data_IF_465177416976
#
_entry.id   IF_465177416976
#
_cell.length_a   1.000
_cell.length_b   1.000
_cell.length_c   1.000
_cell.angle_alpha   90.00
_cell.angle_beta   90.00
_cell.angle_gamma   90.00
#
_symmetry.space_group_name_H-M   'P 1'
#
loop_
_entity.id
_entity.type
_entity.pdbx_description
1 polymer ?
#
# COMPACT_ATOMS: atom_id res chain seq x y z
N UNK A 1 -5.60 -15.20 14.75
CA UNK A 1 -6.62 -15.62 15.10
C UNK A 1 -7.64 -14.80 14.94
N UNK A 2 -7.61 -13.63 15.38
CA UNK A 2 -9.14 -12.77 15.23
C UNK A 2 -10.10 -13.29 13.85
N UNK A 3 -9.35 -12.88 12.85
CA UNK A 3 -9.83 -13.15 11.59
C UNK A 3 -10.41 -14.72 11.42
N UNK A 4 -9.20 -15.80 11.62
CA UNK A 4 -9.90 -17.13 11.71
C UNK A 4 -11.14 -17.42 12.84
N UNK A 5 -11.15 -16.44 13.81
CA UNK A 5 -12.32 -16.47 14.62
C UNK A 5 -13.71 -15.91 13.98
N UNK A 6 -13.12 -15.16 13.49
CA UNK A 6 -14.50 -14.59 12.46
C UNK A 6 -15.24 -15.44 11.24
N UNK A 7 -13.93 -16.16 10.63
CA UNK A 7 -14.09 -16.86 9.79
C UNK A 7 -15.09 -18.27 10.37
N UNK A 8 -14.92 -18.59 11.38
CA UNK A 8 -15.48 -19.87 11.44
C UNK A 8 -16.85 -19.53 12.28
N UNK A 9 -17.23 -18.63 12.86
CA UNK A 9 -18.30 -17.77 13.22
C UNK A 9 -19.51 -17.57 12.14
N UNK A 10 -18.86 -17.68 10.95
CA UNK A 10 -19.54 -17.74 9.71
C UNK A 10 -19.90 -15.77 8.98
N UNK A 11 -19.18 -15.22 10.15
CA UNK A 11 -19.52 -13.34 9.75
C UNK A 11 -19.26 -13.20 9.06
N UNK A 12 -18.42 -13.47 7.48
CA UNK A 12 -18.01 -13.27 6.31
C UNK A 12 -19.12 -13.06 5.47
N UNK A 13 -20.48 -13.65 5.73
CA UNK A 13 -21.37 -13.34 4.99
C UNK A 13 -21.95 -11.89 4.94
N UNK A 14 -21.48 -11.57 5.60
CA UNK A 14 -22.36 -9.84 6.74
C UNK A 14 -21.66 -9.61 4.95
N UNK A 15 -20.62 -9.60 4.23
CA UNK A 15 -20.28 -8.85 3.09
C UNK A 15 -21.24 -9.04 2.26
N UNK A 16 -21.79 -9.86 1.87
CA UNK A 16 -22.80 -9.92 1.22
C UNK A 16 -24.18 -9.20 1.14
N UNK A 17 -24.51 -8.42 1.91
CA UNK A 17 -25.16 -7.15 2.18
C UNK A 17 -24.99 -5.94 1.68
N UNK A 18 -23.37 -5.87 2.02
CA UNK A 18 -23.19 -4.96 1.32
C UNK A 18 -23.56 -4.38 -0.16
N UNK A 19 -24.13 -3.18 -0.41
CA UNK A 19 -24.69 -2.83 -1.68
C UNK A 19 -23.22 -2.44 -2.78
N UNK A 20 -23.13 -2.47 -4.16
CA UNK A 20 -22.12 -2.20 -4.69
C UNK A 20 -21.47 -0.90 -4.43
N UNK A 21 -22.33 0.13 -4.17
CA UNK A 21 -21.39 1.03 -4.25
C UNK A 21 -21.41 1.59 -2.91
N UNK A 22 -21.42 1.16 -2.17
CA UNK A 22 -20.35 0.83 -1.02
C UNK A 22 -19.17 0.63 -0.81
N UNK A 23 -18.78 -0.62 -1.53
CA UNK A 23 -17.46 -1.14 -2.14
C UNK A 23 -17.00 -0.63 -3.04
N UNK A 24 -17.34 0.29 -3.95
CA UNK A 24 -16.96 1.40 -4.61
C UNK A 24 -16.18 2.44 -4.00
N UNK A 25 -17.44 3.09 -3.21
CA UNK A 25 -16.78 4.20 -2.69
C UNK A 25 -15.43 3.65 -1.52
N UNK A 26 -15.21 2.52 -0.73
CA UNK A 26 -14.32 2.15 0.17
C UNK A 26 -12.88 1.48 -0.96
N UNK A 27 -13.06 1.14 -1.99
CA UNK A 27 -12.19 0.96 -2.62
C UNK A 27 -11.29 2.39 -3.27
N UNK A 28 -12.27 3.35 -3.94
CA UNK A 28 -11.86 5.22 -4.33
C UNK A 28 -11.13 5.72 -3.30
N UNK A 29 -11.57 5.24 -2.01
CA UNK A 29 -11.42 6.39 -0.78
C UNK A 29 -9.89 5.74 -0.43
N UNK A 30 -9.55 4.58 -0.76
CA UNK A 30 -8.78 3.58 -0.40
C UNK A 30 -7.23 4.49 -1.39
N UNK A 31 -7.89 3.79 -2.34
CA UNK A 31 -6.71 4.65 -3.37
C UNK A 31 -6.66 6.29 -3.16
N UNK A 32 -7.56 6.91 -2.86
CA UNK A 32 -7.40 8.13 -2.55
C UNK A 32 -6.42 8.25 -1.26
N UNK A 33 -6.60 7.88 -0.29
CA UNK A 33 -5.42 7.99 0.76
C UNK A 33 -3.88 7.00 0.52
N UNK A 34 -3.86 6.42 -0.57
CA UNK A 34 -2.49 5.79 -0.96
C UNK A 34 -1.85 6.82 -1.94
N UNK A 35 -2.85 7.63 -2.53
CA UNK A 35 -2.21 8.42 -3.89
C UNK A 35 -2.06 9.70 -2.88
N UNK A 36 -2.48 10.28 -2.02
CA UNK A 36 -2.29 10.87 -0.54
C UNK A 36 -1.03 11.09 -0.15
N UNK A 37 -1.07 9.90 0.38
CA UNK A 37 0.24 9.29 0.83
C UNK A 37 1.87 8.94 0.38
N UNK A 38 1.38 8.76 -1.27
CA UNK A 38 2.58 8.43 -1.70
C UNK A 38 3.12 10.14 -2.13
N UNK A 39 2.36 11.00 -2.27
CA UNK A 39 2.43 12.37 -2.67
C UNK A 39 3.26 12.49 -1.10
N UNK A 40 2.24 12.64 -0.02
CA UNK A 40 3.33 13.64 1.36
C UNK A 40 4.73 12.33 1.42
N UNK A 41 5.02 11.34 0.93
CA UNK A 41 5.84 10.89 1.23
C UNK A 41 7.24 11.21 0.28
N UNK A 42 6.66 11.53 -1.18
CA UNK A 42 7.56 11.95 -2.19
C UNK A 42 8.46 13.59 -1.96
N UNK A 43 7.20 14.03 -1.45
CA UNK A 43 7.36 15.84 -0.96
C UNK A 43 7.53 16.19 0.20
N UNK A 44 7.39 15.52 1.17
CA UNK A 44 7.07 15.93 2.06
C UNK A 44 6.05 16.76 3.13
N UNK A 45 5.12 17.28 2.52
CA UNK A 45 4.11 18.12 2.11
C UNK A 45 2.26 17.33 1.72
N UNK A 46 1.28 17.97 2.71
CA UNK A 46 0.04 17.03 2.27
C UNK A 46 -0.69 17.14 0.79
N UNK A 47 -1.49 16.71 0.25
CA UNK A 47 -2.08 16.19 -0.75
C UNK A 47 -2.98 17.67 -0.48
N UNK A 48 -2.58 18.70 -0.80
CA UNK A 48 -3.93 19.74 -1.21
C UNK A 48 -3.32 20.49 -2.51
N UNK A 49 -4.46 20.82 -3.08
CA UNK A 49 -4.26 22.02 -4.06
C UNK A 49 -3.03 22.80 -4.33
N UNK A 50 -2.70 23.56 -3.31
CA UNK A 50 -1.97 25.21 -3.11
C UNK A 50 -0.45 23.87 -3.30
N UNK A 51 -0.39 23.06 -2.51
CA UNK A 51 0.74 22.18 -2.67
C UNK A 51 1.42 21.41 -4.00
N UNK A 52 0.16 20.87 -4.99
CA UNK A 52 0.43 20.31 -5.93
C UNK A 52 0.54 21.25 -7.06
N UNK A 53 0.22 22.36 -7.18
CA UNK A 53 0.56 23.50 -7.73
C UNK A 53 2.62 23.65 -7.90
N UNK A 54 2.46 24.12 -6.36
CA UNK A 54 3.98 24.32 -6.25
C UNK A 54 5.19 22.96 -6.75
N UNK A 55 4.53 21.60 -6.32
CA UNK A 55 5.25 20.82 -7.49
C UNK A 55 5.60 21.10 -8.59
N UNK A 56 4.03 21.59 -9.80
CA UNK A 56 4.94 22.17 -10.77
C UNK A 56 5.43 22.93 -11.04
N UNK A 57 5.72 24.31 -9.74
CA UNK A 57 6.85 25.22 -10.80
C UNK A 57 7.93 25.14 -9.55
N UNK A 58 8.36 23.87 -8.89
CA UNK A 58 9.32 23.49 -8.58
C UNK A 58 10.11 22.08 -9.79
N UNK A 59 11.21 22.24 -10.40
CA UNK A 59 11.89 21.14 -11.48
C UNK A 59 12.69 19.94 -10.18
N UNK A 60 12.92 20.51 -8.84
CA UNK A 60 13.55 19.46 -8.28
C UNK A 60 12.60 18.41 -7.95
N UNK A 61 11.11 18.96 -7.68
CA UNK A 61 9.87 18.47 -6.57
C UNK A 61 9.45 17.58 -8.15
N UNK A 62 9.46 17.90 -9.37
CA UNK A 62 8.69 17.39 -10.96
C UNK A 62 9.68 16.05 -10.99
N UNK A 63 11.05 16.06 -11.12
CA UNK A 63 11.80 15.02 -11.18
C UNK A 63 11.59 14.05 -10.52
N UNK A 64 11.51 13.96 -8.88
CA UNK A 64 10.60 13.23 -8.01
C UNK A 64 9.18 12.44 -8.32
N UNK A 65 8.39 13.29 -8.19
CA UNK A 65 6.85 13.06 -8.32
C UNK A 65 6.66 12.62 -10.03
N UNK A 66 7.11 12.66 -11.03
CA UNK A 66 6.88 12.60 -12.51
C UNK A 66 6.64 11.23 -12.98
N UNK A 67 8.00 10.33 -12.68
CA UNK A 67 8.43 9.09 -13.16
C UNK A 67 7.00 8.37 -12.29
N UNK A 68 6.77 8.46 -10.97
CA UNK A 68 5.62 8.25 -9.82
C UNK A 68 4.34 7.93 -10.95
N UNK A 69 4.03 9.26 -10.90
CA UNK A 69 2.96 9.42 -12.36
C UNK A 69 2.85 8.77 -13.38
N UNK A 70 3.72 9.03 -13.98
CA UNK A 70 3.83 7.93 -15.26
C UNK A 70 4.00 6.85 -15.50
N UNK A 71 4.43 6.14 -14.35
CA UNK A 71 4.10 4.90 -14.15
C UNK A 71 2.75 4.53 -13.82
N UNK A 72 2.19 5.04 -12.52
CA UNK A 72 0.93 4.92 -12.73
C UNK A 72 -0.16 4.74 -13.53
N UNK A 73 -0.11 6.09 -14.67
CA UNK A 73 -1.01 6.32 -15.27
C UNK A 73 -0.80 5.63 -16.60
N UNK A 74 0.86 5.21 -16.68
CA UNK A 74 1.04 3.62 -18.00
C UNK A 74 0.28 2.71 -17.65
N UNK A 75 0.58 2.39 -15.66
CA UNK A 75 -0.60 0.85 -15.44
C UNK A 75 -1.73 1.15 -15.26
N UNK A 76 -2.54 2.14 -15.46
CA UNK A 76 -3.93 2.39 -15.45
C UNK A 76 -4.43 2.50 -16.93
N UNK A 77 -3.82 3.09 -18.11
CA UNK A 77 -3.93 2.86 -19.47
C UNK A 77 -3.91 1.40 -19.94
N UNK A 78 -2.70 0.96 -19.23
CA UNK A 78 -2.54 -0.68 -19.58
C UNK A 78 -3.20 -1.35 -19.40
N UNK A 79 -3.96 -1.62 -17.97
CA UNK A 79 -4.75 -2.45 -17.55
C UNK A 79 -6.08 -2.41 -18.37
N UNK A 80 -6.22 -1.07 -18.66
CA UNK A 80 -7.56 -0.50 -19.44
C UNK A 80 -7.60 -1.15 -20.57
N UNK A 81 -6.48 -1.47 -21.27
CA UNK A 81 -6.11 -1.86 -22.89
C UNK A 81 -5.88 -2.97 -23.08
N UNK A 82 -5.24 -3.79 -21.86
CA UNK A 82 -4.89 -4.99 -22.42
C UNK A 82 -5.98 -6.23 -21.44
N UNK A 83 -6.02 -5.51 -19.86
CA UNK A 83 -7.18 -6.31 -19.38
C UNK A 83 -6.71 -7.13 -18.31
N UNK A 84 -5.64 -7.67 -18.43
CA UNK A 84 -4.84 -9.21 -18.06
C UNK A 84 -4.00 -8.81 -16.92
N UNK A 85 -4.37 -9.31 -15.75
CA UNK A 85 -3.65 -9.37 -14.36
C UNK A 85 -1.95 -9.32 -14.70
N UNK A 86 -1.10 -9.99 -15.66
CA UNK A 86 0.24 -9.51 -15.16
C UNK A 86 0.32 -8.40 -15.78
N UNK A 87 -0.89 -7.53 -16.16
CA UNK A 87 -0.11 -5.70 -16.65
C UNK A 87 0.58 -5.38 -15.29
N UNK A 88 -0.32 -5.33 -14.06
CA UNK A 88 0.09 -4.42 -13.06
C UNK A 88 1.70 -5.19 -12.60
N UNK A 89 1.50 -6.52 -12.26
CA UNK A 89 2.86 -6.74 -11.77
C UNK A 89 4.44 -6.35 -13.17
N UNK A 90 4.29 -6.83 -14.52
CA UNK A 90 4.91 -6.21 -14.97
C UNK A 90 5.28 -4.83 -15.19
N UNK A 91 4.45 -3.55 -14.99
CA UNK A 91 5.01 -2.24 -15.54
C UNK A 91 5.60 -1.82 -14.01
N UNK A 92 5.08 -2.69 -12.71
CA UNK A 92 6.06 -2.51 -11.57
C UNK A 92 7.32 -2.84 -11.96
N UNK A 93 7.78 -4.19 -12.01
CA UNK A 93 8.87 -4.25 -12.42
C UNK A 93 9.64 -3.67 -13.76
N UNK A 94 8.93 -3.37 -14.60
CA UNK A 94 9.70 -2.88 -15.60
C UNK A 94 9.62 -1.93 -15.60
N UNK A 95 9.18 -0.48 -15.06
CA UNK A 95 8.94 0.81 -14.92
C UNK A 95 10.34 0.98 -13.38
N UNK A 96 10.49 -0.31 -12.05
CA UNK A 96 11.13 -0.33 -11.32
C UNK A 96 12.72 -0.55 -12.45
N UNK A 97 13.06 -1.43 -12.97
CA UNK A 97 14.27 -1.38 -13.76
C UNK A 97 14.46 -0.14 -14.97
N UNK A 98 13.72 0.41 -15.67
CA UNK A 98 13.88 1.13 -16.37
C UNK A 98 14.16 2.59 -15.92
N UNK A 99 13.33 2.98 -14.62
CA UNK A 99 13.63 3.83 -13.31
C UNK A 99 15.43 4.11 -12.83
N UNK A 100 15.66 2.62 -12.11
CA UNK A 100 17.59 2.48 -12.02
C UNK A 100 18.15 2.31 -13.10
N UNK A 101 17.81 1.82 -14.61
CA UNK A 101 18.73 2.35 -15.83
C UNK A 101 18.89 3.39 -16.36
N UNK A 102 17.94 4.35 -15.79
CA UNK A 102 17.38 5.51 -16.36
C UNK A 102 18.76 6.76 -15.50
N UNK A 103 18.41 6.42 -14.10
CA UNK A 103 19.88 6.97 -13.23
C UNK A 103 20.63 6.25 -13.73
N UNK A 104 21.16 5.53 -13.70
CA UNK A 104 22.64 4.93 -14.00
C UNK A 104 23.44 5.23 -15.56
N UNK A 105 22.58 4.89 -16.29
CA UNK A 105 23.11 4.76 -17.87
C UNK A 105 22.83 6.70 -18.42
N UNK A 106 21.33 7.27 -17.86
CA UNK A 106 21.09 8.74 -18.39
C UNK A 106 21.86 9.24 -17.42
N UNK A 107 21.68 9.45 -16.22
CA UNK A 107 22.28 10.99 -15.32
C UNK A 107 23.41 10.08 -14.99
N UNK A 108 24.09 8.91 -15.13
CA UNK A 108 25.07 8.56 -14.60
C UNK A 108 25.57 8.37 -12.76
N UNK A 109 24.50 8.14 -12.48
CA UNK A 109 24.63 8.69 -10.91
C UNK A 109 24.72 7.20 -10.48
N UNK A 110 25.39 7.14 -9.28
CA UNK A 110 25.15 5.83 -8.18
C UNK A 110 24.19 5.73 -7.61
N UNK A 111 23.76 4.50 -7.18
CA UNK A 111 22.50 4.29 -6.14
C UNK A 111 22.88 5.51 -4.84
N UNK A 112 23.97 5.92 -4.34
CA UNK A 112 24.40 6.48 -2.93
C UNK A 112 24.23 8.09 -3.79
N UNK A 113 24.89 8.88 -4.90
CA UNK A 113 24.60 9.70 -5.61
C UNK A 113 23.06 9.90 -5.67
N UNK A 114 22.01 9.39 -6.20
CA UNK A 114 20.62 9.32 -6.29
C UNK A 114 19.64 9.55 -5.20
N UNK A 115 20.39 8.60 -3.88
CA UNK A 115 20.15 9.10 -2.17
C UNK A 115 20.55 10.46 -2.09
N UNK A 116 21.86 10.89 -2.28
CA UNK A 116 22.00 12.21 -1.67
C UNK A 116 21.22 12.96 -2.91
N UNK A 117 20.39 12.67 -3.75
CA UNK A 117 20.07 13.90 -4.69
C UNK A 117 18.47 13.99 -4.53
N UNK A 118 17.99 13.15 -2.96
CA UNK A 118 16.24 12.59 -3.19
C UNK A 118 15.58 12.50 -4.04
N UNK A 119 16.75 11.22 -5.26
CA UNK A 119 15.59 10.91 -6.21
C UNK A 119 15.11 9.44 -5.60
N UNK A 120 15.92 8.70 -4.57
CA UNK A 120 15.83 7.29 -4.03
C UNK A 120 15.13 7.80 -2.53
N UNK A 121 14.42 6.81 -1.96
CA UNK A 121 13.98 7.00 -0.69
C UNK A 121 15.07 6.13 0.46
N UNK A 122 15.63 6.96 1.51
CA UNK A 122 16.36 6.61 2.42
C UNK A 122 17.41 7.15 2.88
N UNK A 123 18.77 6.96 3.19
CA UNK A 123 19.07 5.72 3.54
C UNK A 123 18.75 4.90 4.93
N UNK A 124 18.13 4.10 4.60
CA UNK A 124 16.94 3.04 5.63
C UNK A 124 18.31 2.51 6.45
N UNK A 125 18.21 2.78 7.93
CA UNK A 125 18.96 2.25 8.83
C UNK A 125 19.27 0.69 8.97
N UNK A 126 19.99 -0.07 8.32
CA UNK A 126 20.24 -1.51 8.26
C UNK A 126 21.04 -2.02 9.42
N UNK A 127 22.04 -1.27 9.62
CA UNK A 127 22.34 -1.30 10.42
C UNK A 127 22.32 -1.91 11.75
N UNK A 128 21.12 -1.34 12.17
CA UNK A 128 20.29 -1.18 13.62
C UNK A 128 18.98 -2.29 13.51
N UNK A 129 18.90 -2.71 11.87
CA UNK A 129 17.37 -3.62 11.37
C UNK A 129 17.91 -4.82 12.11
N UNK A 130 18.66 -5.00 12.72
CA UNK A 130 18.78 -6.89 13.29
C UNK A 130 18.00 -7.08 13.06
N UNK A 131 17.75 -8.34 11.95
CA UNK A 131 16.33 -9.57 12.53
C UNK A 131 17.06 -10.41 13.65
N UNK A 132 16.70 -10.00 14.89
CA UNK A 132 16.81 -11.00 16.00
C UNK A 132 15.55 -11.43 15.66
N UNK A 133 15.66 -12.79 15.71
CA UNK A 133 14.51 -13.76 15.55
C UNK A 133 13.99 -13.65 16.66
N UNK A 134 12.12 -13.08 16.62
CA UNK A 134 11.11 -12.43 17.86
C UNK A 134 11.01 -14.04 18.03
N UNK A 135 12.07 -14.25 19.19
CA UNK A 135 12.18 -15.24 19.91
C UNK A 135 11.22 -14.87 21.23
N UNK A 136 10.17 -15.41 21.82
CA UNK A 136 9.14 -15.04 22.45
C UNK A 136 10.06 -15.65 24.07
N UNK A 137 10.72 -14.80 24.53
CA UNK A 137 11.34 -14.59 25.99
C UNK A 137 10.09 -13.94 27.11
N UNK A 138 10.46 -15.10 27.98
CA UNK A 138 9.51 -14.43 29.41
C UNK A 138 9.95 -12.96 29.82
N UNK A 139 11.45 -13.42 29.21
CA UNK A 139 12.01 -11.83 29.72
C UNK A 139 11.66 -10.05 28.98
N UNK A 140 10.65 -10.84 27.79
CA UNK A 140 10.91 -9.57 26.54
C UNK A 140 9.26 -9.62 27.04
N UNK A 141 8.43 -10.37 27.56
CA UNK A 141 7.42 -10.15 28.25
C UNK A 141 7.44 -9.10 29.49
N UNK A 142 7.97 -9.65 30.03
CA UNK A 142 7.73 -8.94 31.55
C UNK A 142 8.59 -7.42 31.16
N UNK A 143 9.59 -6.45 29.80
CA UNK A 143 9.44 -5.27 29.73
C UNK A 143 8.65 -4.84 28.07
N UNK A 144 7.31 -5.36 28.21
CA UNK A 144 6.49 -4.78 27.19
C UNK A 144 5.68 -4.39 28.38
N UNK A 145 5.78 -2.99 27.60
CA UNK A 145 4.85 -1.65 28.54
C UNK A 145 3.23 -2.29 27.86
N UNK A 146 2.23 -2.93 28.56
CA UNK A 146 1.14 -2.93 28.34
C UNK A 146 0.38 -1.68 28.39
N UNK A 147 0.19 -0.81 29.25
CA UNK A 147 -0.33 0.11 29.57
C UNK A 147 -0.28 1.10 27.95
N UNK A 148 0.83 1.22 27.34
CA UNK A 148 0.75 1.71 25.89
C UNK A 148 0.03 0.69 24.95
N UNK A 149 0.33 -0.59 25.16
CA UNK A 149 -0.76 -1.85 24.25
C UNK A 149 -2.00 -1.54 24.73
N UNK A 150 -2.51 -1.47 25.91
CA UNK A 150 -3.76 -0.84 26.25
C UNK A 150 -4.53 0.33 25.79
N UNK A 151 -3.31 1.10 25.24
CA UNK A 151 -4.02 2.54 25.35
C UNK A 151 -3.98 2.78 23.45
N UNK A 152 -3.23 1.99 22.72
CA UNK A 152 -3.50 1.55 21.19
C UNK A 152 -4.56 0.68 20.81
N UNK A 153 -5.56 0.06 21.86
CA UNK A 153 -6.52 -0.77 21.57
C UNK A 153 -7.54 -0.55 21.07
N UNK A 154 -8.15 0.50 21.06
CA UNK A 154 -9.10 1.09 19.75
C UNK A 154 -8.30 1.18 18.57
N UNK A 155 -7.65 1.83 18.29
CA UNK A 155 -6.25 2.13 17.06
C UNK A 155 -6.15 0.29 16.30
N UNK A 156 -5.89 -0.47 17.19
CA UNK A 156 -5.90 -2.21 16.87
C UNK A 156 -7.18 -1.91 16.11
N UNK A 157 -8.05 -2.48 17.27
CA UNK A 157 -9.82 -2.83 16.86
C UNK A 157 -9.90 -2.10 15.15
N UNK A 158 -9.52 -0.22 15.33
CA UNK A 158 -9.99 -0.36 14.32
C UNK A 158 -9.61 -0.42 12.72
N UNK A 159 -7.78 -0.65 12.80
CA UNK A 159 -7.24 -1.72 11.66
C UNK A 159 -7.59 -2.89 11.65
N UNK A 160 -7.94 -3.52 12.53
CA UNK A 160 -9.04 -5.26 12.40
C UNK A 160 -9.99 -4.78 11.73
N UNK A 161 -10.83 -4.00 11.85
CA UNK A 161 -12.01 -3.98 11.48
C UNK A 161 -11.95 -3.57 9.85
N UNK A 162 -10.75 -2.46 9.05
CA UNK A 162 -10.92 -2.30 7.60
C UNK A 162 -9.71 -3.08 7.21
N UNK A 163 -9.35 -4.18 7.60
CA UNK A 163 -8.35 -5.04 7.54
C UNK A 163 -9.45 -6.32 6.97
N UNK A 164 -10.74 -6.38 7.81
CA UNK A 164 -11.29 -7.72 7.32
C UNK A 164 -12.27 -7.13 6.47
N UNK A 165 -12.95 -6.25 6.60
CA UNK A 165 -13.50 -5.25 5.59
C UNK A 165 -12.77 -5.37 3.87
N UNK A 166 -11.85 -4.93 4.34
CA UNK A 166 -10.80 -5.05 2.92
C UNK A 166 -10.54 -6.17 2.28
N UNK A 167 -10.70 -7.40 3.17
CA UNK A 167 -10.63 -8.11 2.28
C UNK A 167 -11.90 -9.35 2.08
N UNK A 168 -12.96 -9.06 2.74
CA UNK A 168 -13.93 -8.99 2.30
C UNK A 168 -14.33 -8.44 0.60
N UNK A 169 -13.92 -7.23 0.96
CA UNK A 169 -14.47 -6.38 -0.58
C UNK A 169 -13.84 -6.88 -1.07
N UNK A 170 -12.62 -7.30 -1.28
CA UNK A 170 -11.59 -7.90 -2.52
C UNK A 170 -12.48 -9.32 -2.52
N UNK A 171 -12.51 -9.81 -1.73
CA UNK A 171 -12.99 -11.54 -2.59
C UNK A 171 -14.34 -10.87 -3.25
N UNK A 172 -14.92 -9.69 -2.54
CA UNK A 172 -16.52 -9.95 -3.04
C UNK A 172 -16.61 -9.76 -4.35
N UNK A 173 -15.37 -8.24 -5.03
CA UNK A 173 -15.16 -7.75 -6.59
C UNK A 173 -14.45 -9.07 -7.35
N UNK A 174 -13.89 -10.20 -6.30
CA UNK A 174 -13.32 -11.13 -7.43
C UNK A 174 -14.53 -12.42 -7.42
N UNK A 175 -15.24 -12.70 -6.98
CA UNK A 175 -16.57 -13.08 -7.16
C UNK A 175 -17.52 -12.59 -8.29
N UNK A 176 -17.88 -11.35 -8.36
CA UNK A 176 -18.18 -10.68 -9.30
C UNK A 176 -17.71 -10.83 -10.65
N UNK A 177 -16.34 -11.05 -10.50
CA UNK A 177 -15.56 -10.57 -11.74
C UNK A 177 -15.36 -11.92 -12.46
N UNK A 178 -15.47 -13.04 -11.61
CA UNK A 178 -14.71 -14.49 -12.28
C UNK A 178 -16.87 -14.89 -12.86
N UNK A 179 -17.37 -14.56 -12.23
CA UNK A 179 -18.92 -15.74 -11.89
C UNK A 179 -19.01 -17.01 -11.05
N UNK A 180 -17.91 -16.57 -10.14
CA UNK A 180 -17.84 -17.71 -9.16
C UNK A 180 -18.01 -17.73 -7.96
N UNK A 181 -18.67 -18.16 -7.41
CA UNK A 181 -19.09 -17.82 -5.63
C UNK A 181 -17.68 -18.54 -4.84
N UNK A 182 -17.08 -17.41 -4.50
CA UNK A 182 -15.82 -17.28 -3.37
C UNK A 182 -16.64 -17.73 -1.76
N UNK A 183 -16.02 -18.52 -1.12
CA UNK A 183 -15.91 -18.59 0.46
C UNK A 183 -15.19 -17.40 1.16
N UNK A 184 -16.21 -16.65 1.39
CA UNK A 184 -15.05 -15.46 2.52
C UNK A 184 -15.49 -16.51 3.94
N UNK A 185 -15.73 -16.86 4.01
CA UNK A 185 -15.68 -17.15 5.33
C UNK A 185 -14.48 -17.75 5.85
N UNK A 186 -14.16 -18.75 4.03
CA UNK A 186 -12.32 -19.64 4.26
C UNK A 186 -11.34 -18.60 3.65
N UNK A 187 -11.63 -17.75 3.41
CA UNK A 187 -10.72 -16.28 2.90
C UNK A 187 -9.92 -16.08 4.03
N UNK A 188 -11.10 -15.94 5.08
CA UNK A 188 -11.01 -15.35 6.83
C UNK A 188 -10.12 -16.03 7.75
N UNK A 189 -10.45 -17.70 7.40
CA UNK A 189 -9.57 -18.66 7.98
C UNK A 189 -7.85 -19.37 7.90
#
# INVERSE_FOLDING_TARGET
ALMSALGSAKLGNIVRLLPSPVSGGFLAGTGWVLTAGAFKVLTGTAFEPANVLAVADSPQLLTVVLPGAALGAAIAVGNRLIGKFWVVPSFLLGGCVAYFSALEVAAGMSPDDALTAGLLLGPFDVANAGYTPFILDADLLSKVRWDVVADQFPRMLTTFGLSTLGLLLITSAVEVSTSREGDANRELK
#
